data_IF_781127510013
#
_entry.id   IF_781127510013
#
_cell.length_a   1.000
_cell.length_b   1.000
_cell.length_c   1.000
_cell.angle_alpha   90.00
_cell.angle_beta   90.00
_cell.angle_gamma   90.00
#
_symmetry.space_group_name_H-M   'P 1'
#
loop_
_entity.id
_entity.type
_entity.pdbx_description
1 polymer ?
#
# COMPACT_ATOMS: atom_id res chain seq x y z
N UNK A 1 -15.87 -11.95 3.32
CA UNK A 1 -14.76 -11.73 3.44
C UNK A 1 -14.23 -11.42 2.11
N UNK A 2 -13.80 -10.10 1.56
CA UNK A 2 -13.41 -10.08 0.36
C UNK A 2 -11.79 -10.14 0.05
N UNK A 3 -11.94 -10.41 -0.68
CA UNK A 3 -10.11 -10.49 -1.23
C UNK A 3 -9.81 -9.88 -2.52
N UNK A 4 -8.84 -9.48 -2.87
CA UNK A 4 -8.20 -8.63 -4.02
C UNK A 4 -6.63 -8.76 -3.93
N UNK A 5 -6.34 -9.64 -5.63
CA UNK A 5 -5.07 -9.46 -5.80
C UNK A 5 -4.56 -9.44 -6.88
N UNK A 6 -3.96 -8.14 -7.63
CA UNK A 6 -3.68 -8.00 -8.83
C UNK A 6 -2.39 -7.30 -9.29
N UNK A 7 -1.83 -7.38 -10.06
CA UNK A 7 -0.14 -7.34 -10.47
C UNK A 7 -0.55 -5.91 -11.66
N UNK A 8 0.10 -5.13 -11.18
CA UNK A 8 0.30 -4.00 -11.49
C UNK A 8 1.58 -3.51 -12.57
N UNK A 9 1.73 -2.88 -13.58
CA UNK A 9 3.34 -2.63 -14.47
C UNK A 9 4.00 -1.58 -13.68
N UNK A 10 5.21 -1.95 -13.12
CA UNK A 10 6.25 -0.65 -12.08
C UNK A 10 6.02 0.51 -12.83
N UNK A 11 5.25 1.15 -13.43
CA UNK A 11 5.46 2.10 -13.88
C UNK A 11 4.53 4.01 -13.34
N UNK A 12 4.77 4.74 -13.98
CA UNK A 12 4.35 6.43 -13.33
C UNK A 12 2.83 6.00 -13.37
N UNK A 13 2.05 5.16 -14.18
CA UNK A 13 0.47 4.90 -13.99
C UNK A 13 0.17 4.04 -12.93
N UNK A 14 0.86 3.46 -12.08
CA UNK A 14 0.54 1.97 -11.03
C UNK A 14 -0.33 2.78 -10.15
N UNK A 15 0.23 3.87 -9.47
CA UNK A 15 -1.10 4.37 -8.11
C UNK A 15 -2.01 5.38 -8.80
N UNK A 16 -2.20 5.31 -9.77
CA UNK A 16 -3.59 5.97 -10.18
C UNK A 16 -4.58 4.50 -10.62
N UNK A 17 -3.40 3.44 -11.35
CA UNK A 17 -4.65 2.17 -11.57
C UNK A 17 -4.55 1.29 -10.46
N UNK A 18 -4.06 1.49 -9.16
CA UNK A 18 -4.48 1.21 -8.18
C UNK A 18 -5.61 1.46 -7.60
N UNK A 19 -5.67 3.17 -7.83
CA UNK A 19 -6.85 3.92 -6.90
C UNK A 19 -8.25 3.55 -7.60
N UNK A 20 -8.24 3.35 -9.33
CA UNK A 20 -8.97 2.99 -10.17
C UNK A 20 -10.33 1.86 -9.45
N UNK A 21 -8.91 0.45 -9.58
CA UNK A 21 -9.08 -0.67 -9.01
C UNK A 21 -9.89 -0.32 -7.84
N UNK A 22 -9.29 0.20 -6.68
CA UNK A 22 -9.95 0.40 -5.21
C UNK A 22 -11.06 0.70 -5.26
N UNK A 23 -11.28 2.05 -5.87
CA UNK A 23 -12.79 2.64 -5.72
C UNK A 23 -13.83 1.96 -6.90
N UNK A 24 -13.56 1.06 -8.04
CA UNK A 24 -14.22 0.54 -8.82
C UNK A 24 -14.99 -1.10 -7.40
N UNK A 25 -13.75 -1.55 -7.20
CA UNK A 25 -14.00 -2.50 -6.39
C UNK A 25 -14.20 -2.43 -5.52
N UNK A 26 -14.56 -1.91 -4.23
CA UNK A 26 -14.53 -1.21 -2.70
C UNK A 26 -15.47 -0.18 -2.85
N UNK A 27 -15.48 0.62 -3.32
CA UNK A 27 -16.29 1.71 -3.18
C UNK A 27 -17.34 1.88 -2.43
N UNK A 28 -18.45 0.93 -2.85
CA UNK A 28 -20.07 0.79 -2.06
C UNK A 28 -19.29 0.01 -1.04
N UNK A 29 -18.19 -0.37 -0.72
CA UNK A 29 -18.20 -1.60 0.59
C UNK A 29 -17.51 -0.80 2.00
N UNK A 30 -16.71 0.22 1.44
CA UNK A 30 -16.06 0.82 2.58
C UNK A 30 -16.68 1.58 2.70
N UNK A 31 -16.77 2.28 4.39
CA UNK A 31 -17.33 3.53 4.31
C UNK A 31 -16.54 4.67 3.86
N UNK A 32 -16.89 5.99 3.75
CA UNK A 32 -15.93 6.76 3.14
C UNK A 32 -14.80 7.10 3.63
N UNK A 33 -14.62 7.29 4.94
CA UNK A 33 -13.68 7.78 5.88
C UNK A 33 -12.38 6.45 5.18
N UNK A 34 -12.66 5.50 5.77
CA UNK A 34 -11.81 4.33 5.56
C UNK A 34 -11.79 3.76 4.27
N UNK A 35 -12.23 4.25 2.94
CA UNK A 35 -11.90 4.01 2.00
C UNK A 35 -10.71 5.56 1.61
N UNK A 36 -10.67 6.00 2.21
CA UNK A 36 -9.58 7.30 1.70
C UNK A 36 -8.42 7.07 1.76
N UNK A 37 -8.60 6.76 3.80
CA UNK A 37 -7.36 6.08 4.12
C UNK A 37 -6.63 5.40 3.35
N UNK A 38 -7.63 3.73 2.95
CA UNK A 38 -7.07 2.82 1.74
C UNK A 38 -6.52 3.71 0.60
N UNK A 39 -7.04 4.47 -0.17
CA UNK A 39 -6.66 5.25 -1.30
C UNK A 39 -5.61 5.85 -0.88
N UNK A 40 -4.85 6.41 -0.02
CA UNK A 40 -4.15 7.48 0.19
C UNK A 40 -2.69 5.98 0.90
N UNK A 41 -2.77 5.40 2.06
CA UNK A 41 -1.72 4.03 1.72
C UNK A 41 -1.20 3.65 0.61
N UNK A 42 -2.33 3.16 -0.23
CA UNK A 42 -1.89 2.33 -1.30
C UNK A 42 -1.08 3.20 -2.11
N UNK A 43 -1.55 4.27 -2.40
CA UNK A 43 -1.16 5.58 -3.22
C UNK A 43 0.13 5.88 -3.00
N UNK A 44 0.94 5.69 -1.69
CA UNK A 44 1.89 5.99 -1.33
C UNK A 44 3.12 4.62 -1.63
N UNK A 45 2.25 3.33 -1.01
CA UNK A 45 3.14 2.46 -1.08
C UNK A 45 3.41 1.92 -2.41
N UNK A 46 2.45 2.23 -3.48
CA UNK A 46 2.84 1.94 -4.97
C UNK A 46 3.79 2.67 -5.84
N UNK A 47 3.51 4.00 -4.86
CA UNK A 47 4.52 4.92 -5.55
C UNK A 47 5.94 4.87 -5.06
N UNK A 48 6.43 4.32 -4.07
CA UNK A 48 7.34 4.08 -3.15
C UNK A 48 8.40 2.90 -4.33
N UNK A 49 6.80 1.72 -4.41
CA UNK A 49 7.67 0.78 -5.07
C UNK A 49 8.08 1.01 -6.22
N UNK A 50 7.49 2.25 -7.06
CA UNK A 50 7.76 2.60 -8.90
C UNK A 50 8.76 3.03 -8.31
N UNK A 51 9.63 4.14 -7.61
CA UNK A 51 10.65 4.51 -7.12
C UNK A 51 11.68 4.43 -7.07
N UNK A 52 11.59 3.24 -6.14
CA UNK A 52 12.90 3.06 -4.89
C UNK A 52 12.60 1.23 -5.42
N UNK A 53 11.57 0.43 -5.85
CA UNK A 53 12.08 -0.79 -5.96
C UNK A 53 12.12 -1.40 -7.08
N UNK A 54 12.44 -2.83 -7.39
CA UNK A 54 13.53 -3.34 -8.65
C UNK A 54 12.23 -4.27 -9.11
N UNK A 55 12.32 -4.65 -10.74
CA UNK A 55 11.46 -5.43 -11.33
C UNK A 55 10.77 -4.38 -11.78
N UNK A 56 9.44 -5.59 -13.06
CA UNK A 56 8.77 -4.97 -13.97
C UNK A 56 7.08 -4.84 -13.18
N UNK A 57 7.02 -5.35 -12.04
CA UNK A 57 5.47 -5.62 -12.06
C UNK A 57 5.48 -5.60 -9.90
N UNK A 58 4.71 -4.57 -9.33
CA UNK A 58 3.82 -4.46 -8.11
C UNK A 58 2.92 -5.40 -8.45
N UNK A 59 2.76 -6.29 -6.75
CA UNK A 59 1.68 -6.76 -7.20
C UNK A 59 0.52 -6.41 -5.38
N UNK A 60 -0.38 -6.16 -5.49
CA UNK A 60 -1.12 -6.00 -4.22
C UNK A 60 -2.43 -6.51 -4.25
N UNK A 61 -2.36 -6.71 -2.65
CA UNK A 61 -3.11 -8.08 -2.23
C UNK A 61 -3.92 -6.90 -1.08
N UNK A 62 -5.04 -6.94 -1.34
CA UNK A 62 -5.99 -6.19 -0.31
C UNK A 62 -7.13 -7.47 0.42
N UNK A 63 -7.15 -7.25 1.74
CA UNK A 63 -8.70 -8.32 2.28
C UNK A 63 -9.73 -7.31 3.14
N UNK A 64 -10.94 -7.68 3.25
CA UNK A 64 -11.64 -6.78 3.87
C UNK A 64 -12.49 -8.36 5.12
N UNK A 65 -11.80 -7.71 6.45
CA UNK A 65 -12.29 -8.92 7.04
C UNK A 65 -13.94 -8.81 7.51
N UNK A 66 -13.86 -9.65 8.40
CA UNK A 66 -15.52 -9.83 8.99
C UNK A 66 -16.05 -8.46 9.96
N UNK A 67 -14.95 -8.02 10.85
CA UNK A 67 -15.12 -6.97 11.55
C UNK A 67 -14.63 -5.42 10.75
N UNK A 68 -14.61 -5.47 9.60
CA UNK A 68 -14.37 -4.47 8.75
C UNK A 68 -12.93 -3.54 8.94
N UNK A 69 -12.16 -4.69 9.40
CA UNK A 69 -11.23 -4.27 9.16
C UNK A 69 -10.36 -4.19 7.35
N UNK A 70 -9.27 -3.67 6.88
CA UNK A 70 -9.03 -3.91 5.73
C UNK A 70 -7.00 -3.99 6.03
N UNK A 71 -6.83 -4.97 5.63
CA UNK A 71 -5.05 -5.38 5.61
C UNK A 71 -5.04 -5.37 4.13
N UNK A 72 -3.66 -4.76 4.19
CA UNK A 72 -2.86 -5.03 2.13
C UNK A 72 -1.36 -5.14 2.54
N UNK A 73 -1.08 -5.37 1.50
CA UNK A 73 0.46 -6.03 0.87
C UNK A 73 0.58 -5.06 -0.42
N UNK A 74 1.80 -4.47 -0.62
CA UNK A 74 2.55 -4.11 -1.28
C UNK A 74 3.74 -4.98 -1.92
N UNK A 75 4.14 -5.03 -3.09
CA UNK A 75 5.32 -6.39 -3.03
C UNK A 75 5.69 -5.85 -4.22
N UNK A 76 7.10 -5.56 -4.32
CA UNK A 76 7.83 -5.69 -5.89
C UNK A 76 9.39 -6.13 -5.37
N UNK A 77 9.64 -6.88 -6.74
CA UNK A 77 10.37 -8.00 -6.62
C UNK A 77 11.66 -7.79 -6.18
N UNK A 78 12.06 -6.57 -6.57
CA UNK A 78 13.23 -6.03 -5.72
C UNK A 78 13.38 -5.61 -4.32
N UNK A 79 14.96 -5.63 -3.93
CA UNK A 79 15.17 -5.83 -2.26
C UNK A 79 15.08 -3.79 -2.20
N UNK A 80 14.52 -3.12 -2.68
CA UNK A 80 14.84 -2.04 -2.82
C UNK A 80 14.79 -1.39 -1.79
N UNK A 81 15.35 -0.26 -1.24
CA UNK A 81 15.14 0.31 0.16
C UNK A 81 13.84 1.43 0.86
N UNK A 82 13.38 0.56 1.09
CA UNK A 82 11.99 0.71 1.86
C UNK A 82 12.48 0.41 3.29
N UNK A 83 12.78 1.38 3.86
CA UNK A 83 13.34 1.43 5.37
C UNK A 83 12.64 2.11 6.29
N UNK A 84 11.78 1.81 7.21
CA UNK A 84 11.16 2.56 8.19
C UNK A 84 12.12 3.74 8.68
N UNK A 85 12.07 4.90 8.40
CA UNK A 85 13.30 5.91 8.49
C UNK A 85 12.27 6.97 9.75
N UNK A 86 13.39 7.68 9.97
CA UNK A 86 12.56 8.24 11.35
C UNK A 86 12.12 9.69 10.68
N UNK A 87 11.15 10.41 11.23
CA UNK A 87 10.22 11.14 10.57
C UNK A 87 10.90 12.53 10.25
N UNK A 88 12.09 12.61 10.93
CA UNK A 88 12.97 14.06 10.18
C UNK A 88 13.72 13.87 8.78
N UNK A 89 13.37 12.70 8.16
CA UNK A 89 13.86 12.35 6.65
C UNK A 89 13.16 13.47 5.63
N UNK A 90 14.04 14.55 5.43
CA UNK A 90 13.70 15.26 4.64
C UNK A 90 13.33 14.85 2.92
N UNK A 91 13.50 13.19 2.79
CA UNK A 91 13.46 12.95 1.97
C UNK A 91 11.93 12.58 1.21
N UNK A 92 11.60 12.33 -0.15
CA UNK A 92 10.27 11.81 -0.10
C UNK A 92 10.00 10.63 -0.01
N UNK A 93 11.05 9.44 0.10
CA UNK A 93 10.82 8.39 0.50
C UNK A 93 10.27 8.25 2.00
N UNK A 94 10.50 8.76 2.79
CA UNK A 94 10.11 8.75 4.00
C UNK A 94 8.69 8.88 4.05
N UNK A 95 8.48 10.04 3.34
CA UNK A 95 7.27 10.52 3.88
C UNK A 95 5.84 9.46 3.83
N UNK A 96 6.12 8.59 2.29
CA UNK A 96 5.30 7.79 2.08
C UNK A 96 5.13 6.99 3.35
N UNK A 97 6.42 6.39 3.86
CA UNK A 97 6.16 5.50 5.55
C UNK A 97 5.84 6.04 6.25
N UNK A 98 5.77 7.22 6.59
CA UNK A 98 5.29 8.41 7.48
C UNK A 98 3.53 8.38 7.56
N UNK A 99 2.97 8.58 6.40
CA UNK A 99 1.53 8.09 5.96
C UNK A 99 0.82 7.18 6.12
N UNK A 100 1.73 6.10 5.88
CA UNK A 100 1.14 4.33 6.56
C UNK A 100 1.34 4.52 8.35
N UNK A 101 2.33 4.82 8.91
CA UNK A 101 2.25 5.02 10.54
C UNK A 101 1.06 5.91 11.13
N UNK A 102 0.39 6.70 10.39
CA UNK A 102 0.01 7.75 10.69
C UNK A 102 -1.39 7.10 10.57
N UNK A 103 -1.76 6.34 9.46
CA UNK A 103 -2.94 5.92 9.34
C UNK A 103 -3.18 4.49 9.55
N UNK A 104 -2.55 3.56 9.30
CA UNK A 104 -2.64 2.21 9.77
C UNK A 104 -2.42 1.97 10.79
N UNK A 105 -2.93 0.89 11.49
CA UNK A 105 -2.89 0.48 12.91
C UNK A 105 -1.72 -0.26 13.40
N UNK A 106 -1.40 -0.89 12.22
CA UNK A 106 -0.24 -2.07 12.26
C UNK A 106 0.66 -1.68 10.78
N UNK A 107 1.77 -1.69 10.71
CA UNK A 107 2.32 -2.23 9.71
C UNK A 107 3.99 -2.60 9.58
N UNK A 108 4.43 -3.32 8.41
CA UNK A 108 5.86 -3.78 8.97
C UNK A 108 6.01 -3.71 7.66
N UNK A 109 7.32 -3.53 7.42
CA UNK A 109 8.55 -4.38 5.59
C UNK A 109 8.90 -5.27 5.73
N UNK A 110 8.90 -6.40 4.79
CA UNK A 110 9.67 -7.53 4.61
C UNK A 110 10.92 -7.47 3.54
N UNK A 111 11.95 -7.54 3.48
CA UNK A 111 13.18 -7.16 2.55
C UNK A 111 13.98 -8.46 2.34
N UNK A 112 13.70 -9.87 2.62
CA UNK A 112 14.00 -10.95 2.27
C UNK A 112 14.25 -11.54 1.24
N UNK A 113 13.34 -11.86 0.14
CA UNK A 113 13.46 -12.13 -1.18
C UNK A 113 12.96 -11.10 -1.83
N UNK A 114 11.75 -10.03 -1.62
CA UNK A 114 11.45 -9.03 -1.75
C UNK A 114 11.00 -7.93 -1.33
N UNK A 115 10.45 -6.80 -2.20
CA UNK A 115 10.10 -5.83 -1.16
C UNK A 115 8.74 -5.98 -0.68
N UNK A 116 8.31 -6.09 0.58
CA UNK A 116 6.95 -6.61 0.86
C UNK A 116 6.49 -5.39 2.11
N UNK A 117 5.90 -4.46 1.81
CA UNK A 117 5.42 -3.42 2.90
C UNK A 117 3.61 -4.38 3.16
N UNK A 118 3.34 -4.61 4.23
CA UNK A 118 2.30 -4.88 5.09
C UNK A 118 1.50 -3.71 5.72
N UNK A 119 0.32 -3.48 5.90
CA UNK A 119 -0.71 -3.02 6.51
C UNK A 119 -2.14 -3.37 7.01
N UNK A 120 -2.43 -2.99 8.47
CA UNK A 120 -3.86 -3.01 8.42
C UNK A 120 -4.32 -1.46 8.77
N UNK A 121 -5.85 -1.20 8.50
CA UNK A 121 -6.12 -0.22 8.55
C UNK A 121 -7.56 -1.02 9.73
N UNK A 122 -7.72 0.12 10.94
CA UNK A 122 -8.59 -0.37 12.07
C UNK A 122 -10.10 0.06 11.13
N UNK A 123 -11.14 -1.11 11.79
CA UNK A 123 -12.56 -0.68 11.13
C UNK A 123 -12.48 -0.05 11.66
N UNK A 124 -13.59 0.91 11.06
CA UNK A 124 -14.57 1.67 10.99
C UNK A 124 -15.17 2.25 12.54
#
# INVERSE_FOLDING_TARGET
MTRIAVELAAKGQAAQQARVLIRKRLGETLPATLLWDLLTVVSELVTNAVRHGKGDTIRLRLGIDVDGSVTGEVENDGRGRVEPRPIDTATTSGMGLHIVAALAERWSVDLNDSTLVAFELAPP
#
